data_IF_760486163534
#
_entry.id   IF_760486163534
#
_cell.length_a   1.000
_cell.length_b   1.000
_cell.length_c   1.000
_cell.angle_alpha   90.00
_cell.angle_beta   90.00
_cell.angle_gamma   90.00
#
_symmetry.space_group_name_H-M   'P 1'
#
loop_
_entity.id
_entity.type
_entity.pdbx_description
1 polymer ?
#
# COMPACT_ATOMS: atom_id res chain seq x y z
N UNK A 1 -11.47 -8.35 -45.30
CA UNK A 1 -12.48 -7.53 -44.82
C UNK A 1 -13.03 -8.48 -43.12
N UNK A 2 -12.49 -9.70 -43.17
CA UNK A 2 -12.49 -10.57 -41.79
C UNK A 2 -11.47 -9.99 -40.94
N UNK A 3 -10.04 -9.68 -41.55
CA UNK A 3 -9.41 -8.83 -40.13
C UNK A 3 -9.68 -8.22 -39.73
N UNK A 4 -10.46 -6.98 -40.27
CA UNK A 4 -10.84 -5.78 -39.63
C UNK A 4 -11.86 -6.19 -38.14
N UNK A 5 -12.43 -6.88 -38.39
CA UNK A 5 -13.50 -7.13 -36.75
C UNK A 5 -12.35 -7.86 -36.26
N UNK A 6 -11.57 -8.74 -36.28
CA UNK A 6 -10.51 -9.23 -35.18
C UNK A 6 -9.37 -8.33 -34.45
N UNK A 7 -9.42 -7.04 -35.33
CA UNK A 7 -8.84 -5.73 -34.63
C UNK A 7 -9.76 -4.87 -34.24
N UNK A 8 -11.01 -5.24 -34.33
CA UNK A 8 -12.20 -4.08 -33.98
C UNK A 8 -12.00 -4.87 -32.37
N UNK A 9 -12.23 -6.16 -32.07
CA UNK A 9 -12.71 -7.48 -30.98
C UNK A 9 -11.13 -6.80 -29.40
N UNK A 10 -10.19 -6.59 -30.39
CA UNK A 10 -9.14 -6.36 -29.64
C UNK A 10 -8.91 -5.21 -28.57
N UNK A 11 -9.99 -3.90 -29.08
CA UNK A 11 -10.08 -3.10 -28.72
C UNK A 11 -11.37 -2.62 -27.96
N UNK A 12 -12.41 -4.18 -27.57
CA UNK A 12 -13.43 -4.12 -27.13
C UNK A 12 -13.13 -4.39 -25.76
N UNK A 13 -12.41 -4.66 -25.14
CA UNK A 13 -11.99 -4.89 -23.75
C UNK A 13 -11.29 -4.09 -23.35
N UNK A 14 -11.43 -2.95 -23.41
CA UNK A 14 -11.03 -1.71 -22.97
C UNK A 14 -12.03 -0.66 -22.26
N UNK A 15 -12.42 -1.43 -21.51
CA UNK A 15 -13.66 -0.58 -21.39
C UNK A 15 -13.31 -0.20 -20.07
N UNK A 16 -12.92 1.53 -19.94
CA UNK A 16 -13.04 2.19 -18.98
C UNK A 16 -13.55 1.92 -17.85
N UNK A 17 -13.03 2.06 -16.63
CA UNK A 17 -13.40 1.19 -15.50
C UNK A 17 -14.05 2.56 -14.85
N UNK A 18 -15.38 2.01 -14.79
CA UNK A 18 -16.82 3.27 -14.36
C UNK A 18 -16.42 4.25 -13.40
N UNK A 19 -16.45 5.44 -13.23
CA UNK A 19 -16.10 6.03 -11.88
C UNK A 19 -16.50 5.85 -11.03
N UNK A 20 -17.92 5.11 -11.11
CA UNK A 20 -18.34 4.53 -9.30
C UNK A 20 -17.66 3.42 -9.19
N UNK A 21 -16.77 2.50 -9.76
CA UNK A 21 -15.83 1.28 -9.32
C UNK A 21 -14.75 1.57 -8.71
N UNK A 22 -14.44 3.13 -9.53
CA UNK A 22 -13.10 3.61 -8.79
C UNK A 22 -13.66 4.25 -7.03
N UNK A 23 -14.66 5.00 -7.34
CA UNK A 23 -15.10 5.67 -6.51
C UNK A 23 -15.61 4.17 -4.48
N UNK A 24 -15.72 3.28 -5.08
CA UNK A 24 -16.54 1.81 -4.40
C UNK A 24 -14.98 1.74 -3.78
N UNK A 25 -13.97 1.42 -4.82
CA UNK A 25 -12.42 0.77 -4.21
C UNK A 25 -11.61 1.85 -3.40
N UNK A 26 -11.88 3.41 -3.81
CA UNK A 26 -11.43 4.73 -2.96
C UNK A 26 -11.96 4.47 -1.64
N UNK A 27 -13.31 4.31 -1.56
CA UNK A 27 -13.76 4.19 -0.21
C UNK A 27 -13.63 3.21 0.41
N UNK A 28 -13.54 1.92 0.58
CA UNK A 28 -13.01 0.32 0.57
C UNK A 28 -11.99 0.65 1.71
N UNK A 29 -11.38 1.43 0.82
CA UNK A 29 -9.64 1.63 0.92
C UNK A 29 -9.45 2.45 2.35
N UNK A 30 -10.50 4.00 2.17
CA UNK A 30 -10.00 4.79 2.71
C UNK A 30 -11.10 4.80 4.40
N UNK A 31 -11.85 4.02 3.97
CA UNK A 31 -12.70 3.35 5.54
C UNK A 31 -11.68 1.94 6.34
N UNK A 32 -11.44 1.12 5.66
CA UNK A 32 -10.73 0.23 6.13
C UNK A 32 -8.97 0.80 6.77
N UNK A 33 -8.53 1.67 6.12
CA UNK A 33 -7.49 2.47 6.28
C UNK A 33 -7.91 3.52 7.27
N UNK A 34 -8.54 4.64 7.11
CA UNK A 34 -9.15 6.00 8.12
C UNK A 34 -9.53 4.51 9.68
N UNK A 35 -9.97 4.02 9.52
CA UNK A 35 -10.47 3.19 10.86
C UNK A 35 -9.52 2.82 11.91
N UNK A 36 -8.11 2.50 10.81
CA UNK A 36 -7.07 2.45 11.89
C UNK A 36 -6.73 3.53 12.82
N UNK A 37 -6.62 4.92 12.42
CA UNK A 37 -6.77 5.79 13.51
C UNK A 37 -7.29 5.71 14.62
N UNK A 38 -8.26 5.00 14.68
CA UNK A 38 -8.21 4.69 16.75
C UNK A 38 -6.95 3.65 17.20
N UNK A 39 -6.35 2.60 16.43
CA UNK A 39 -5.23 2.07 17.16
C UNK A 39 -4.08 3.28 17.53
N UNK A 40 -4.02 4.42 16.80
CA UNK A 40 -3.36 5.66 16.64
C UNK A 40 -3.49 6.31 17.78
N UNK A 41 -4.72 7.11 17.79
CA UNK A 41 -5.00 7.54 19.24
C UNK A 41 -5.46 7.07 20.00
N UNK A 42 -5.29 5.72 20.09
CA UNK A 42 -5.16 4.76 21.67
C UNK A 42 -3.58 4.54 22.01
N UNK A 43 -2.81 4.84 21.08
CA UNK A 43 -1.11 4.33 21.13
C UNK A 43 -1.17 5.65 21.71
N UNK A 44 -1.12 6.90 21.00
CA UNK A 44 -0.75 7.94 21.45
C UNK A 44 -0.97 8.58 22.96
N UNK A 45 -2.32 8.22 23.02
CA UNK A 45 -2.52 8.31 24.68
C UNK A 45 -2.19 7.43 25.67
N UNK A 46 -1.29 5.84 25.61
CA UNK A 46 -0.69 5.10 25.84
C UNK A 46 0.58 5.87 26.40
N UNK A 47 1.31 6.61 24.87
CA UNK A 47 2.71 6.64 25.29
C UNK A 47 2.68 8.24 25.86
N UNK A 48 1.50 8.58 26.24
CA UNK A 48 1.74 10.15 27.28
C UNK A 48 1.62 11.70 26.69
N UNK A 49 1.12 10.99 25.20
CA UNK A 49 0.47 12.34 24.21
C UNK A 49 -0.62 12.76 25.10
N UNK A 50 -0.75 14.46 24.94
CA UNK A 50 -2.43 15.17 25.34
C UNK A 50 -3.22 14.80 24.51
N UNK A 51 -4.30 14.89 24.60
CA UNK A 51 -5.19 14.96 23.39
C UNK A 51 -4.86 15.62 22.30
N UNK A 52 -4.77 17.22 22.55
CA UNK A 52 -4.27 18.41 22.05
C UNK A 52 -3.37 17.80 21.13
N UNK A 53 -2.02 17.49 21.39
CA UNK A 53 -0.91 16.93 20.65
C UNK A 53 -1.06 15.72 20.03
N UNK A 54 -1.80 14.73 20.19
CA UNK A 54 -2.43 13.99 19.09
C UNK A 54 -3.18 14.28 17.96
N UNK A 55 -4.09 14.90 18.04
CA UNK A 55 -5.01 15.34 17.46
C UNK A 55 -4.29 16.48 16.37
N UNK A 56 -3.00 17.54 17.00
CA UNK A 56 -2.17 18.07 16.28
C UNK A 56 -0.96 17.07 15.30
N UNK A 57 -0.50 15.73 15.78
CA UNK A 57 0.28 15.55 14.70
C UNK A 57 -0.72 14.50 14.01
N UNK A 58 -2.22 14.13 14.38
CA UNK A 58 -2.77 13.52 13.40
C UNK A 58 -2.87 14.20 12.19
N UNK A 59 -3.14 15.01 12.37
CA UNK A 59 -4.26 16.73 11.55
C UNK A 59 -3.13 17.03 10.64
N UNK A 60 -1.55 17.45 11.12
CA UNK A 60 -0.59 17.82 10.40
C UNK A 60 0.49 17.32 10.30
N UNK A 61 0.95 15.71 10.65
CA UNK A 61 1.65 15.00 10.31
C UNK A 61 0.91 13.18 9.38
N UNK A 62 -0.17 13.59 8.39
CA UNK A 62 -0.74 12.77 7.77
C UNK A 62 -0.30 11.84 7.32
N UNK A 63 0.11 10.62 7.58
CA UNK A 63 1.32 9.78 7.40
C UNK A 63 1.06 9.11 8.67
N UNK A 64 0.71 7.74 8.43
CA UNK A 64 0.66 6.52 9.35
C UNK A 64 1.58 5.74 10.23
N UNK A 65 2.44 5.41 9.14
CA UNK A 65 4.03 5.17 9.56
C UNK A 65 4.57 5.91 10.07
N UNK A 66 4.53 7.17 10.12
CA UNK A 66 5.76 8.27 10.87
C UNK A 66 5.28 8.86 12.37
N UNK A 67 4.07 8.82 12.47
CA UNK A 67 2.95 8.86 13.18
C UNK A 67 3.30 7.49 14.67
N UNK A 68 2.90 6.47 13.85
CA UNK A 68 3.26 5.49 15.04
C UNK A 68 4.76 5.30 15.37
N UNK A 69 5.49 5.69 14.47
CA UNK A 69 7.26 5.69 14.59
C UNK A 69 7.39 6.71 15.86
N UNK A 70 7.18 7.91 15.53
CA UNK A 70 7.53 9.09 16.70
C UNK A 70 6.96 8.80 18.07
N UNK A 71 5.66 7.93 17.93
CA UNK A 71 4.43 8.29 19.27
C UNK A 71 5.42 6.70 19.80
N UNK A 72 5.58 5.82 19.02
CA UNK A 72 6.71 4.44 19.70
C UNK A 72 7.86 4.72 20.35
N UNK A 73 8.64 5.78 19.72
CA UNK A 73 10.08 6.12 20.13
C UNK A 73 9.74 6.81 21.39
N UNK A 74 8.59 7.97 21.36
CA UNK A 74 8.45 8.96 22.97
C UNK A 74 8.18 8.02 23.76
N UNK A 75 7.10 6.64 23.43
CA UNK A 75 7.11 6.35 24.79
C UNK A 75 7.92 5.39 25.17
N UNK A 76 8.92 4.99 24.37
CA UNK A 76 10.26 4.66 25.09
C UNK A 76 11.39 5.02 25.74
N UNK A 77 10.81 6.49 25.91
CA UNK A 77 11.44 6.94 26.59
C UNK A 77 12.37 7.70 25.81
N UNK A 78 12.58 7.79 24.47
CA UNK A 78 13.66 8.37 23.25
C UNK A 78 13.42 10.14 23.33
N UNK A 79 14.65 10.20 23.13
CA UNK A 79 14.79 11.85 22.64
C UNK A 79 13.74 12.26 21.60
N UNK A 80 13.09 13.18 21.86
CA UNK A 80 12.08 13.63 21.15
C UNK A 80 12.04 14.36 19.46
N UNK A 81 13.94 15.14 19.43
CA UNK A 81 14.33 15.24 18.11
C UNK A 81 14.74 14.38 17.15
N UNK A 82 15.22 13.04 17.67
CA UNK A 82 15.56 11.58 17.18
C UNK A 82 14.56 11.00 16.30
N UNK A 83 13.29 11.15 17.53
CA UNK A 83 12.47 10.76 17.39
C UNK A 83 11.48 10.98 15.75
N UNK A 84 11.62 12.15 16.32
CA UNK A 84 10.95 13.32 14.70
C UNK A 84 12.03 13.09 13.55
N UNK A 85 13.17 13.09 13.64
CA UNK A 85 14.30 13.04 12.50
C UNK A 85 13.74 11.04 12.04
N UNK A 86 13.76 10.10 12.75
CA UNK A 86 13.50 8.78 12.33
C UNK A 86 11.47 8.71 11.70
N UNK A 87 10.90 9.66 12.20
CA UNK A 87 9.51 9.58 12.01
C UNK A 87 9.79 10.31 10.47
N UNK A 88 10.60 11.39 10.46
CA UNK A 88 10.91 11.99 8.65
C UNK A 88 11.21 11.25 8.01
N UNK A 89 12.78 10.57 8.38
CA UNK A 89 12.76 10.04 7.46
C UNK A 89 11.87 8.91 6.78
N UNK A 90 11.05 7.88 7.64
CA UNK A 90 10.12 6.90 7.09
C UNK A 90 9.44 7.50 6.39
N UNK A 91 8.45 9.29 6.43
CA UNK A 91 7.88 10.05 5.68
C UNK A 91 8.71 10.43 4.13
N UNK A 92 9.72 10.14 4.06
CA UNK A 92 10.40 10.07 2.75
C UNK A 92 9.92 9.92 1.04
N UNK A 93 9.45 8.76 1.65
CA UNK A 93 8.78 8.25 0.48
C UNK A 93 7.71 8.68 0.26
N UNK A 94 7.01 9.65 0.87
CA UNK A 94 5.95 9.89 0.43
C UNK A 94 6.54 11.14 -0.29
N UNK A 95 7.38 11.78 -0.43
CA UNK A 95 8.43 12.85 -1.52
C UNK A 95 8.17 12.36 -2.82
N UNK A 96 8.73 10.93 -2.74
CA UNK A 96 8.82 10.35 -4.00
C UNK A 96 7.36 9.95 -4.76
N UNK A 97 6.52 9.71 -3.98
CA UNK A 97 5.19 9.57 -4.88
C UNK A 97 4.72 10.89 -4.98
N UNK A 98 4.46 12.03 -4.10
CA UNK A 98 4.27 13.00 -4.55
C UNK A 98 5.45 13.70 -6.07
N UNK A 99 6.08 13.76 -6.19
CA UNK A 99 7.22 13.68 -8.09
C UNK A 99 6.26 13.01 -8.71
N UNK A 100 5.59 12.01 -8.63
CA UNK A 100 4.94 10.73 -9.23
C UNK A 100 3.56 11.13 -9.75
N UNK A 101 2.54 11.29 -8.47
CA UNK A 101 2.23 11.70 -8.90
C UNK A 101 1.54 13.36 -9.18
N UNK A 102 2.21 14.24 -8.72
CA UNK A 102 2.82 15.31 -9.66
C UNK A 102 2.26 15.62 -10.94
N UNK A 103 2.40 14.69 -11.95
CA UNK A 103 2.67 14.34 -13.32
C UNK A 103 1.45 13.97 -13.29
N UNK A 104 1.08 12.84 -12.55
CA UNK A 104 -0.35 11.86 -13.24
C UNK A 104 -1.30 12.60 -12.80
N UNK A 105 -1.55 13.61 -11.75
CA UNK A 105 -2.75 14.37 -11.23
C UNK A 105 -2.80 15.34 -11.74
N UNK A 106 -1.75 16.14 -12.61
CA UNK A 106 -2.03 17.54 -12.95
C UNK A 106 -2.41 18.33 -11.94
N UNK A 107 -2.58 18.45 -11.04
CA UNK A 107 -3.11 19.71 -10.34
C UNK A 107 -2.83 21.31 -10.49
N UNK A 108 -4.18 21.92 -10.37
CA UNK A 108 -3.65 23.53 -10.33
C UNK A 108 -2.81 23.68 -9.22
N UNK A 109 -2.17 24.73 -9.48
CA UNK A 109 -1.01 25.05 -8.70
C UNK A 109 -1.61 25.49 -6.91
N UNK A 110 -2.58 26.26 -6.86
CA UNK A 110 -3.13 26.35 -5.77
C UNK A 110 -3.18 25.28 -4.68
N UNK A 111 -4.27 24.18 -5.39
CA UNK A 111 -4.53 23.08 -5.19
C UNK A 111 -3.24 21.93 -4.03
N UNK A 112 -2.07 22.29 -4.94
CA UNK A 112 -0.87 21.37 -4.71
C UNK A 112 -0.34 21.31 -3.30
N UNK A 113 -0.68 22.34 -2.16
CA UNK A 113 -0.21 22.39 -0.69
C UNK A 113 -0.90 21.36 -0.21
N UNK A 114 -2.02 21.16 -0.30
CA UNK A 114 -3.26 20.03 0.28
C UNK A 114 -3.05 19.13 -0.16
N UNK A 115 -2.87 18.98 -1.75
CA UNK A 115 -2.61 17.28 -2.23
C UNK A 115 -1.44 16.96 -1.83
N UNK A 116 -0.62 17.83 -1.20
CA UNK A 116 1.27 17.05 -0.52
C UNK A 116 0.16 16.36 0.23
N UNK A 117 -0.24 17.21 1.42
CA UNK A 117 -0.58 16.54 2.70
C UNK A 117 -1.21 15.05 2.73
N UNK A 118 -2.15 14.73 1.63
CA UNK A 118 -2.47 14.33 1.38
C UNK A 118 -1.76 12.86 0.14
N UNK A 119 -0.29 13.04 0.06
CA UNK A 119 0.39 11.98 -0.41
C UNK A 119 1.05 10.91 0.09
N UNK A 120 0.53 10.53 0.90
CA UNK A 120 0.75 8.57 1.13
C UNK A 120 0.48 7.11 -0.02
N UNK A 121 0.96 6.30 0.60
CA UNK A 121 0.82 4.86 -0.04
C UNK A 121 -0.42 4.61 -0.21
N UNK A 122 -1.80 4.77 0.26
CA UNK A 122 -3.00 4.45 -0.08
C UNK A 122 -3.48 5.52 -1.04
N UNK A 123 -3.13 6.15 -1.21
CA UNK A 123 -3.64 7.46 -2.07
C UNK A 123 -2.94 7.20 -3.11
N UNK A 124 -1.63 6.98 -3.31
CA UNK A 124 -0.77 6.67 -4.37
C UNK A 124 -0.96 5.39 -5.04
N UNK A 125 -0.94 4.31 -4.38
CA UNK A 125 -1.65 2.87 -4.42
C UNK A 125 -2.77 3.16 -5.48
N UNK A 126 -3.95 3.85 -4.91
CA UNK A 126 -5.37 3.57 -5.55
C UNK A 126 -5.05 4.65 -6.86
N UNK A 127 -4.51 5.46 -6.77
CA UNK A 127 -4.22 6.39 -8.20
C UNK A 127 -3.48 6.12 -9.07
N UNK A 128 -2.44 5.26 -8.50
CA UNK A 128 -1.44 4.90 -10.02
C UNK A 128 -2.17 3.12 -10.44
N UNK A 129 -3.20 2.27 -9.85
CA UNK A 129 -4.00 1.82 -10.42
C UNK A 129 -4.94 1.76 -11.19
N UNK A 130 -4.89 3.06 -11.52
CA UNK A 130 -6.43 3.83 -12.18
C UNK A 130 -5.48 3.96 -13.94
N UNK A 131 -6.65 3.71 -14.88
CA UNK A 131 -6.33 3.45 -16.22
C UNK A 131 -6.38 4.81 -16.78
N UNK A 132 -6.78 6.25 -16.09
CA UNK A 132 -7.25 7.39 -16.54
C UNK A 132 -6.79 8.26 -15.76
N UNK A 133 -6.22 9.82 -16.37
CA UNK A 133 -5.66 10.89 -15.42
C UNK A 133 -7.21 10.86 -14.59
N UNK A 134 -8.62 11.41 -15.24
CA UNK A 134 -9.57 11.05 -14.81
C UNK A 134 -10.04 10.75 -13.44
N UNK A 135 -9.85 8.97 -13.71
CA UNK A 135 -10.51 8.00 -12.56
C UNK A 135 -8.90 7.88 -11.26
N UNK A 136 -7.91 8.49 -12.18
CA UNK A 136 -6.92 8.53 -11.15
C UNK A 136 -7.01 10.05 -10.04
N UNK A 137 -7.47 11.22 -10.56
CA UNK A 137 -8.04 12.06 -9.38
C UNK A 137 -9.00 11.75 -9.05
N UNK A 138 -9.73 10.92 -9.34
CA UNK A 138 -11.50 10.43 -8.43
C UNK A 138 -10.64 9.63 -7.18
N UNK A 139 -10.38 8.27 -7.69
CA UNK A 139 -9.21 7.53 -6.33
C UNK A 139 -8.80 8.50 -5.64
N UNK A 140 -7.27 9.49 -6.05
CA UNK A 140 -6.70 9.91 -5.09
C UNK A 140 -7.22 10.78 -4.36
N UNK A 141 -8.84 11.46 -4.88
CA UNK A 141 -9.51 12.63 -4.04
C UNK A 141 -10.39 11.94 -2.46
N UNK A 142 -10.92 10.54 -3.31
CA UNK A 142 -12.36 10.24 -2.57
C UNK A 142 -11.42 9.15 -1.33
N UNK A 143 -9.90 8.69 -2.03
CA UNK A 143 -9.55 7.76 -0.63
C UNK A 143 -8.55 8.97 -0.05
N UNK A 144 -8.01 10.11 -0.61
CA UNK A 144 -7.77 10.88 0.65
C UNK A 144 -8.40 11.59 1.67
N UNK A 145 -9.72 11.95 1.14
CA UNK A 145 -10.50 13.03 1.89
C UNK A 145 -11.48 11.34 2.86
N UNK A 146 -11.71 10.63 2.49
CA UNK A 146 -12.52 9.43 3.32
C UNK A 146 -11.54 8.97 4.10
N UNK A 147 -10.57 8.72 4.14
CA UNK A 147 -9.44 8.34 4.75
C UNK A 147 -8.87 9.47 6.06
N UNK A 148 -8.62 10.71 5.86
CA UNK A 148 -8.40 11.74 6.36
C UNK A 148 -9.10 12.36 7.54
N UNK A 149 -10.59 12.13 6.69
CA UNK A 149 -11.85 12.63 8.02
C UNK A 149 -11.59 11.30 8.88
N UNK A 150 -12.08 10.09 8.22
CA UNK A 150 -12.11 8.97 9.15
C UNK A 150 -11.08 8.67 10.34
N UNK A 151 -9.29 8.98 9.51
CA UNK A 151 -8.35 8.67 10.62
C UNK A 151 -8.35 9.83 11.54
N UNK A 152 -8.63 10.99 11.24
CA UNK A 152 -9.05 11.83 12.65
C UNK A 152 -10.18 11.97 13.54
N UNK A 153 -11.20 11.18 12.81
CA UNK A 153 -12.59 11.38 14.11
C UNK A 153 -12.07 10.18 14.61
N UNK A 154 -11.72 8.51 14.00
CA UNK A 154 -11.02 7.50 14.75
C UNK A 154 -10.04 7.80 15.49
N UNK A 155 -8.82 8.79 15.08
CA UNK A 155 -8.33 9.22 16.27
C UNK A 155 -8.65 10.12 17.49
N UNK A 156 -9.70 10.67 17.36
CA UNK A 156 -10.03 11.47 18.58
C UNK A 156 -10.82 10.06 19.67
N UNK A 157 -11.80 9.02 18.86
CA UNK A 157 -12.83 8.61 19.75
C UNK A 157 -11.10 7.58 20.58
N UNK A 158 -10.55 7.05 19.64
CA UNK A 158 -9.35 5.93 20.70
C UNK A 158 -8.42 7.14 21.53
N UNK A 159 -8.23 8.30 21.35
CA UNK A 159 -7.17 9.27 22.38
C UNK A 159 -8.37 9.06 23.36
N UNK A 160 -9.60 9.30 23.29
CA UNK A 160 -10.53 9.76 24.48
C UNK A 160 -11.38 8.49 25.10
N UNK A 161 -11.25 6.95 24.10
CA UNK A 161 -11.38 5.74 24.21
C UNK A 161 -10.17 5.40 25.57
N UNK A 162 -8.77 5.53 25.11
CA UNK A 162 -7.82 5.45 26.67
C UNK A 162 -8.02 6.12 27.51
N UNK A 163 -8.55 7.33 27.26
CA UNK A 163 -8.87 8.33 28.50
C UNK A 163 -9.95 7.47 29.44
N UNK A 164 -10.92 7.08 28.85
CA UNK A 164 -12.13 6.79 29.68
C UNK A 164 -12.07 5.41 30.44
N UNK A 165 -10.92 4.42 30.15
CA UNK A 165 -10.44 3.29 30.80
C UNK A 165 -9.80 3.82 31.90
N UNK A 166 -9.00 4.91 31.96
CA UNK A 166 -8.72 4.95 33.87
C UNK A 166 -7.10 4.67 33.77
N UNK A 167 -6.72 4.29 34.70
CA UNK A 167 -5.56 4.25 35.18
C UNK A 167 -4.95 2.32 34.53
N UNK A 168 -4.19 3.06 33.63
CA UNK A 168 -3.79 2.14 32.54
C UNK A 168 -2.72 1.09 32.75
N UNK A 169 -1.72 1.65 34.10
CA UNK A 169 -0.90 0.96 34.59
C UNK A 169 -1.39 -0.16 35.17
N UNK A 170 -2.44 0.07 35.99
CA UNK A 170 -3.48 -0.90 37.03
C UNK A 170 -3.89 -2.10 36.18
N UNK A 171 -4.31 -2.11 34.88
CA UNK A 171 -5.06 -2.95 33.91
C UNK A 171 -3.91 -3.65 32.90
N UNK A 172 -2.76 -3.39 33.27
CA UNK A 172 -1.67 -3.96 31.97
C UNK A 172 -2.12 -2.88 30.72
N UNK A 173 -2.46 -2.44 30.01
CA UNK A 173 -2.90 -1.68 28.80
C UNK A 173 -1.69 -0.86 28.69
N UNK A 174 -0.56 -0.70 29.22
CA UNK A 174 0.89 -0.05 28.60
C UNK A 174 1.00 -1.05 27.24
N UNK A 175 1.17 -2.57 27.64
CA UNK A 175 0.96 -3.29 26.67
C UNK A 175 0.10 -3.13 25.04
N UNK A 176 -1.86 -2.74 25.53
CA UNK A 176 -2.90 -2.56 24.74
C UNK A 176 -2.09 -1.74 23.37
N UNK A 177 -1.83 -0.45 23.46
CA UNK A 177 -1.22 -0.06 22.39
C UNK A 177 -0.45 -0.77 21.05
N UNK A 178 0.86 -1.34 21.52
CA UNK A 178 1.29 -2.06 20.13
C UNK A 178 0.81 -3.51 20.58
N UNK A 179 -0.35 -4.10 21.54
CA UNK A 179 -1.01 -5.19 21.40
C UNK A 179 -1.87 -4.70 20.15
N UNK A 180 -2.78 -3.81 20.02
CA UNK A 180 -3.77 -3.37 19.37
C UNK A 180 -2.72 -3.16 17.65
N UNK A 181 -1.80 -2.60 17.59
CA UNK A 181 -1.31 -2.83 16.33
C UNK A 181 -0.77 -3.82 16.22
N UNK A 182 -0.28 -4.81 16.79
CA UNK A 182 -0.16 -6.61 16.07
C UNK A 182 -1.08 -6.96 15.65
N UNK A 183 -2.23 -6.91 16.23
CA UNK A 183 -4.04 -7.58 16.19
C UNK A 183 -4.21 -6.91 14.94
N UNK A 184 -3.99 -5.85 14.70
CA UNK A 184 -4.22 -5.06 13.09
C UNK A 184 -3.03 -6.01 12.10
N UNK A 185 -1.82 -5.71 12.19
CA UNK A 185 -0.90 -6.11 11.77
C UNK A 185 -0.78 -7.56 11.38
N UNK A 186 -1.12 -8.55 12.02
CA UNK A 186 -0.94 -9.81 12.20
C UNK A 186 -2.01 -10.34 10.78
N UNK A 187 -3.09 -9.96 10.28
CA UNK A 187 -4.06 -10.20 9.14
C UNK A 187 -3.36 -10.34 7.70
N UNK A 188 -2.28 -8.79 7.93
CA UNK A 188 -1.50 -8.43 7.08
C UNK A 188 -0.55 -9.07 6.63
N UNK A 189 0.12 -10.03 7.32
CA UNK A 189 1.39 -10.48 7.23
C UNK A 189 1.56 -12.10 6.27
N UNK A 190 0.74 -11.95 5.34
CA UNK A 190 0.12 -13.01 4.20
C UNK A 190 1.42 -13.93 3.08
N UNK A 191 2.28 -13.33 3.13
CA UNK A 191 3.34 -14.19 2.17
C UNK A 191 4.30 -14.44 3.23
N UNK A 192 5.09 -15.16 2.91
CA UNK A 192 6.20 -15.69 3.60
C UNK A 192 7.66 -14.48 3.69
N UNK A 193 7.70 -13.43 2.20
CA UNK A 193 8.21 -12.46 2.08
C UNK A 193 8.00 -11.75 3.51
N UNK A 194 6.13 -11.29 3.66
CA UNK A 194 6.19 -10.13 4.50
C UNK A 194 6.45 -10.95 6.18
N UNK A 195 6.25 -11.71 6.38
CA UNK A 195 6.56 -12.91 7.62
C UNK A 195 8.18 -12.75 7.71
N UNK A 196 8.99 -12.85 7.00
CA UNK A 196 10.46 -13.19 7.13
C UNK A 196 11.30 -11.45 7.10
N UNK A 197 10.77 -10.46 6.69
CA UNK A 197 10.81 -9.18 6.60
C UNK A 197 10.41 -8.76 8.18
N UNK A 198 9.13 -8.61 8.38
CA UNK A 198 8.67 -8.72 10.10
C UNK A 198 9.57 -9.62 10.96
N UNK A 199 10.04 -10.57 10.72
CA UNK A 199 10.92 -11.28 11.54
C UNK A 199 11.89 -10.42 12.13
N UNK A 200 12.64 -10.02 11.03
CA UNK A 200 14.02 -9.38 10.55
C UNK A 200 13.87 -7.96 10.55
N UNK A 201 13.01 -7.41 11.23
CA UNK A 201 12.84 -6.08 11.85
C UNK A 201 12.28 -6.08 13.31
N UNK A 202 11.85 -7.48 13.55
CA UNK A 202 12.01 -7.40 14.75
C UNK A 202 13.10 -7.57 15.86
N UNK A 203 14.30 -8.44 14.76
CA UNK A 203 15.71 -8.89 15.13
C UNK A 203 16.45 -7.49 14.96
N UNK A 204 16.30 -6.73 14.26
CA UNK A 204 17.19 -5.57 14.04
C UNK A 204 16.39 -4.63 15.30
N UNK A 205 15.45 -4.41 15.20
CA UNK A 205 14.73 -3.29 16.18
C UNK A 205 14.81 -3.78 17.78
N UNK A 206 14.73 -4.70 18.07
CA UNK A 206 15.10 -5.49 19.39
C UNK A 206 16.85 -5.56 19.63
N UNK A 207 16.70 -6.12 19.05
CA UNK A 207 18.60 -6.90 19.06
C UNK A 207 19.73 -5.51 19.15
N UNK A 208 19.22 -4.28 18.40
CA UNK A 208 19.70 -3.04 18.12
C UNK A 208 19.56 -2.02 19.54
N UNK A 209 17.95 -2.46 20.15
CA UNK A 209 17.75 -1.63 21.22
C UNK A 209 18.91 -0.97 22.50
N UNK A 210 19.74 -2.64 22.74
CA UNK A 210 20.45 -1.53 24.09
C UNK A 210 22.15 -1.05 23.38
N UNK A 211 22.01 -0.91 22.02
CA UNK A 211 23.13 -0.44 21.55
C UNK A 211 23.12 0.61 20.33
N UNK A 212 21.90 1.18 20.50
CA UNK A 212 21.33 2.43 19.50
C UNK A 212 20.55 3.09 20.29
N UNK A 213 21.13 4.58 20.19
CA UNK A 213 19.96 5.82 20.52
C UNK A 213 18.66 5.75 19.98
N UNK A 214 17.47 6.02 20.77
CA UNK A 214 16.22 5.76 20.68
C UNK A 214 15.44 6.81 19.65
N UNK A 215 15.23 5.84 18.50
CA UNK A 215 14.94 6.16 17.23
C UNK A 215 15.59 5.39 15.95
N UNK A 216 16.48 5.18 16.45
CA UNK A 216 17.94 4.66 15.21
C UNK A 216 17.72 2.90 14.76
N UNK A 217 17.24 2.36 16.62
CA UNK A 217 16.99 0.84 15.46
C UNK A 217 15.58 0.70 14.88
N UNK A 218 14.44 1.50 14.99
CA UNK A 218 13.23 1.87 14.56
C UNK A 218 13.95 2.24 12.33
N UNK A 219 14.97 2.89 12.30
CA UNK A 219 15.61 3.07 10.84
C UNK A 219 16.33 1.89 10.38
N UNK A 220 16.87 1.33 11.11
CA UNK A 220 17.96 -0.03 10.53
C UNK A 220 16.84 -1.03 10.29
N UNK A 221 15.78 -1.01 11.60
CA UNK A 221 14.83 -2.22 11.10
C UNK A 221 14.02 -2.04 9.91
N UNK A 222 13.47 -0.79 9.53
CA UNK A 222 13.02 -0.43 8.30
C UNK A 222 13.92 -0.91 7.23
N UNK A 223 15.45 -1.50 7.09
CA UNK A 223 16.28 -1.88 6.12
C UNK A 223 16.19 -3.49 5.76
N UNK A 224 14.88 -3.94 6.63
CA UNK A 224 14.86 -5.11 6.52
C UNK A 224 13.95 -5.43 5.07
N UNK A 225 13.18 -4.43 4.81
CA UNK A 225 12.27 -5.12 3.34
C UNK A 225 13.10 -5.30 2.66
N UNK A 226 13.98 -3.86 1.83
CA UNK A 226 15.11 -3.91 0.81
C UNK A 226 16.10 -5.72 1.16
N UNK A 227 16.35 -5.75 2.46
CA UNK A 227 17.51 -6.72 2.43
C UNK A 227 16.86 -8.11 1.92
N UNK A 228 15.20 -8.70 2.55
CA UNK A 228 14.70 -9.22 2.44
C UNK A 228 14.67 -9.60 0.32
N UNK A 229 14.30 -8.54 0.52
CA UNK A 229 13.46 -8.25 -0.95
C UNK A 229 15.23 -8.57 -2.12
N UNK A 230 15.86 -7.75 -1.77
CA UNK A 230 17.20 -7.95 -2.87
C UNK A 230 17.98 -9.74 -2.22
N UNK A 231 17.70 -10.76 -1.02
CA UNK A 231 18.25 -11.67 -0.61
C UNK A 231 17.37 -12.62 -1.62
N UNK A 232 15.66 -12.49 -2.06
CA UNK A 232 14.91 -13.57 -3.02
C UNK A 232 15.26 -13.04 -4.46
N UNK A 233 15.53 -11.74 -4.71
CA UNK A 233 16.23 -11.61 -5.89
C UNK A 233 17.19 -12.13 -6.29
N UNK A 234 18.00 -12.43 -5.06
CA UNK A 234 19.19 -13.41 -5.90
C UNK A 234 19.13 -14.39 -6.10
N UNK A 235 18.08 -15.21 -5.24
CA UNK A 235 17.40 -16.77 -5.68
C UNK A 235 16.73 -16.89 -6.98
N UNK A 236 16.39 -16.15 -7.91
CA UNK A 236 15.62 -15.92 -9.28
C UNK A 236 17.24 -15.46 -10.32
N UNK A 237 17.88 -16.81 -10.17
CA UNK A 237 19.07 -16.61 -10.98
C UNK A 237 18.19 -16.61 -12.43
N UNK A 238 19.28 -16.16 -13.84
CA UNK A 238 18.42 -16.08 -14.75
C UNK A 238 17.71 -16.93 -15.29
N UNK A 239 17.05 -17.77 -15.60
CA UNK A 239 16.13 -18.99 -16.16
C UNK A 239 16.83 -18.62 -17.44
N UNK A 240 17.86 -19.58 -17.79
CA UNK A 240 18.14 -19.73 -19.27
C UNK A 240 17.28 -19.33 -19.95
N UNK A 241 16.65 -18.23 -20.93
CA UNK A 241 16.34 -18.48 -22.21
C UNK A 241 16.93 -19.00 -22.98
N UNK A 242 17.15 -20.26 -23.66
CA UNK A 242 17.35 -20.96 -24.70
C UNK A 242 17.40 -22.22 -24.80
N UNK A 243 16.49 -22.76 -25.25
CA UNK A 243 15.84 -24.18 -26.42
C UNK A 243 14.77 -23.86 -26.61
N UNK A 244 14.46 -23.79 -27.88
CA UNK A 244 13.12 -24.06 -28.70
C UNK A 244 12.71 -23.76 -29.86
N UNK A 245 14.11 -24.05 -30.42
CA UNK A 245 13.82 -23.80 -32.54
C UNK A 245 13.51 -24.83 -32.62
N UNK A 246 12.23 -25.77 -32.80
CA UNK A 246 11.75 -26.29 -33.53
C UNK A 246 12.16 -25.85 -35.40
N UNK A 247 12.61 -26.74 -36.18
CA UNK A 247 12.60 -26.64 -37.53
C UNK A 247 10.83 -26.58 -38.34
N UNK A 248 11.03 -25.43 -38.81
CA UNK A 248 9.58 -25.11 -39.45
C UNK A 248 9.89 -26.27 -40.76
N UNK A 249 8.67 -26.90 -40.49
CA UNK A 249 8.32 -27.75 -41.93
C UNK A 249 6.85 -27.23 -42.40
N UNK A 250 6.95 -26.24 -43.25
CA UNK A 250 6.13 -25.59 -44.00
C UNK A 250 6.17 -26.65 -45.53
N UNK A 251 4.91 -27.21 -45.90
CA UNK A 251 4.44 -27.69 -47.15
C UNK A 251 2.95 -27.52 -47.46
N UNK A 252 2.25 -26.96 -48.35
CA UNK A 252 0.82 -27.11 -48.05
C UNK A 252 -0.27 -27.72 -49.05
N UNK A 253 -1.38 -27.33 -49.59
CA UNK A 253 -2.23 -28.48 -49.24
C UNK A 253 -2.49 -28.67 -50.53
N UNK A 254 -3.42 -30.21 -50.44
CA UNK A 254 -3.96 -30.89 -52.06
C UNK A 254 -4.90 -31.79 -51.57
N UNK A 255 -6.19 -31.36 -52.22
CA UNK A 255 -6.94 -32.56 -53.11
C UNK A 255 -8.41 -32.91 -52.42
N UNK A 256 -10.05 -32.28 -52.01
CA UNK A 256 -11.00 -32.77 -52.03
C UNK A 256 -11.58 -32.54 -53.22
N UNK A 257 -11.69 -33.94 -54.37
CA UNK A 257 -12.45 -34.18 -55.33
C UNK A 257 -12.47 -35.74 -54.86
N UNK A 258 -13.93 -36.14 -55.63
CA UNK A 258 -14.99 -35.85 -55.88
C UNK A 258 -15.99 -37.32 -55.22
N UNK A 259 -17.18 -37.39 -56.09
CA UNK A 259 -18.47 -38.71 -55.48
C UNK A 259 -18.38 -39.53 -56.63
N UNK A 260 -18.51 -40.41 -56.16
CA UNK A 260 -18.91 -41.84 -57.07
C UNK A 260 -19.72 -42.03 -58.07
N UNK A 261 -19.33 -42.53 -59.14
CA UNK A 261 -19.68 -43.28 -60.20
C UNK A 261 -21.52 -43.89 -60.11
N UNK A 262 -21.79 -43.34 -61.13
CA UNK A 262 -23.64 -44.43 -61.39
C UNK A 262 -23.45 -45.44 -62.36
N UNK A 263 -24.03 -46.66 -62.03
CA UNK A 263 -24.39 -47.68 -62.49
C UNK A 263 -24.68 -47.60 -64.13
N UNK A 264 -24.00 -48.07 -64.72
CA UNK A 264 -25.25 -49.40 -66.03
C UNK A 264 -26.12 -48.63 -66.84
N UNK A 265 -26.16 -48.35 -68.39
CA UNK A 265 -26.76 -49.25 -69.01
C UNK A 265 -27.86 -49.08 -69.19
N UNK A 266 -28.47 -48.38 -70.75
CA UNK A 266 -29.50 -48.97 -71.29
C UNK A 266 -29.56 -47.97 -72.75
N UNK A 267 -29.33 -48.72 -73.83
CA UNK A 267 -29.76 -48.58 -75.24
C UNK A 267 -29.99 -47.04 -76.14
#
# INVERSE_FOLDING_TARGET
MAEQIVYEDIRADGGEKPDSAVVRDALGVGVAVGLSGFAFGVTAAGGGLTLWQTCALSLLVFTGASQFALVGALAAGGNPYTAAAGAFFLGVRNAFYGLRLSQLLALPRAVRPLAAQWVIDETTAVSLAQPTRRSARIGFTVTGLTLYVLWNLTTVLGALGARAIGDTDAWGLDAAGPAVFLALLAPMLKTTTERATAALAVLLGLGLLPLLPSGVPVLVAALAAPAVLWLQGRGKGPEATGRGVGPEKSAAPAGATAPAHPSEDDR
#
